data_IF_285504937985
#
_entry.id   IF_285504937985
#
_cell.length_a   1.000
_cell.length_b   1.000
_cell.length_c   1.000
_cell.angle_alpha   90.00
_cell.angle_beta   90.00
_cell.angle_gamma   90.00
#
_symmetry.space_group_name_H-M   'P 1'
#
loop_
_entity.id
_entity.type
_entity.pdbx_description
1 polymer ?
#
# COMPACT_ATOMS: atom_id res chain seq x y z
N UNK A 1 -10.79 -17.64 -6.59
CA UNK A 1 -9.66 -18.23 -7.33
C UNK A 1 -8.58 -18.35 -5.30
N UNK A 2 -7.91 -19.05 -5.67
CA UNK A 2 -7.54 -18.92 -3.80
C UNK A 2 -5.85 -18.45 -4.48
N UNK A 3 -5.38 -17.24 -3.69
CA UNK A 3 -4.03 -16.69 -3.73
C UNK A 3 -3.01 -17.90 -3.78
N UNK A 4 -3.06 -18.33 -2.70
CA UNK A 4 -1.94 -19.46 -2.10
C UNK A 4 -1.71 -20.57 -3.52
N UNK A 5 -2.87 -20.68 -3.74
CA UNK A 5 -2.89 -21.69 -4.89
C UNK A 5 -1.99 -21.02 -6.14
N UNK A 6 -2.55 -20.00 -6.41
CA UNK A 6 -1.95 -19.66 -7.76
C UNK A 6 -0.33 -18.42 -7.68
N UNK A 7 -0.09 -18.40 -6.73
CA UNK A 7 0.73 -17.86 -5.99
C UNK A 7 1.68 -18.99 -4.96
N UNK A 8 2.04 -20.33 -5.19
CA UNK A 8 2.51 -20.46 -4.15
C UNK A 8 4.12 -20.40 -3.79
N UNK A 9 4.68 -21.06 -2.55
CA UNK A 9 6.07 -20.64 -1.87
C UNK A 9 7.61 -20.37 -3.36
N UNK A 10 7.35 -21.00 -4.06
CA UNK A 10 8.04 -21.10 -5.49
C UNK A 10 8.12 -20.05 -5.86
N UNK A 11 6.61 -19.49 -6.24
CA UNK A 11 5.93 -18.47 -7.11
C UNK A 11 5.85 -17.38 -6.06
N UNK A 12 7.02 -15.98 -6.15
CA UNK A 12 6.49 -14.81 -5.69
C UNK A 12 6.00 -13.57 -6.56
N UNK A 13 4.55 -13.29 -5.79
CA UNK A 13 3.98 -11.98 -6.77
C UNK A 13 4.84 -10.87 -6.42
N UNK A 14 4.55 -10.02 -7.75
CA UNK A 14 4.63 -8.54 -7.33
C UNK A 14 3.30 -7.97 -6.50
N UNK A 15 3.77 -6.64 -6.26
CA UNK A 15 2.49 -5.99 -5.96
C UNK A 15 1.62 -5.45 -6.73
N UNK A 16 1.69 -5.52 -7.98
CA UNK A 16 0.37 -5.09 -9.16
C UNK A 16 -0.09 -6.29 -9.19
N UNK A 17 0.37 -7.64 -9.36
CA UNK A 17 -0.09 -8.67 -9.19
C UNK A 17 -1.09 -8.88 -7.67
N UNK A 18 -0.80 -8.96 -6.79
CA UNK A 18 -1.56 -8.81 -5.34
C UNK A 18 -2.58 -7.87 -5.37
N UNK A 19 -2.65 -6.55 -5.94
CA UNK A 19 -3.52 -5.33 -5.95
C UNK A 19 -4.44 -6.08 -7.13
N UNK A 20 -4.04 -6.98 -8.25
CA UNK A 20 -5.16 -7.24 -9.64
C UNK A 20 -6.28 -8.45 -8.65
N UNK A 21 -5.29 -9.10 -8.03
CA UNK A 21 -6.08 -10.02 -7.23
C UNK A 21 -6.94 -9.76 -6.56
N UNK A 22 -7.10 -8.42 -5.71
CA UNK A 22 -7.79 -8.06 -4.62
C UNK A 22 -8.56 -6.75 -5.11
N UNK A 23 -8.87 -6.99 -6.75
CA UNK A 23 -9.87 -6.23 -6.78
C UNK A 23 -9.60 -4.83 -7.28
N UNK A 24 -7.85 -4.60 -7.40
CA UNK A 24 -7.55 -3.33 -7.51
C UNK A 24 -7.34 -2.11 -6.05
N UNK A 25 -7.90 -3.00 -5.23
CA UNK A 25 -7.73 -2.43 -4.19
C UNK A 25 -6.82 -1.65 -3.00
N UNK A 26 -5.88 -2.35 -3.64
CA UNK A 26 -4.65 -1.37 -3.32
C UNK A 26 -4.67 0.23 -4.40
N UNK A 27 -5.02 0.94 -3.97
CA UNK A 27 -5.56 2.18 -5.26
C UNK A 27 -3.51 2.86 -4.85
N UNK A 28 -3.61 3.24 -5.86
CA UNK A 28 -2.49 3.93 -5.98
C UNK A 28 -2.59 5.25 -4.72
N UNK A 29 -3.41 5.86 -4.50
CA UNK A 29 -4.03 6.53 -2.82
C UNK A 29 -3.06 5.80 -1.78
N UNK A 30 -3.75 4.29 -1.15
CA UNK A 30 -3.59 3.59 0.04
C UNK A 30 -1.91 3.70 -0.09
N UNK A 31 -1.44 2.73 -1.50
CA UNK A 31 0.09 2.65 -1.16
C UNK A 31 1.19 4.13 -1.28
N UNK A 32 0.41 5.32 -1.98
CA UNK A 32 0.82 6.77 -2.37
C UNK A 32 0.76 7.13 -0.19
N UNK A 33 -0.24 6.97 0.78
CA UNK A 33 0.06 7.68 1.70
C UNK A 33 0.81 6.39 2.65
N UNK A 34 0.99 5.21 2.31
CA UNK A 34 1.71 4.21 2.74
C UNK A 34 3.37 4.62 2.53
N UNK A 35 3.74 4.81 1.42
CA UNK A 35 4.65 5.76 1.22
C UNK A 35 5.40 6.38 1.52
N UNK A 36 4.37 7.91 1.77
CA UNK A 36 4.87 9.07 2.52
C UNK A 36 4.62 8.89 3.73
N UNK A 37 4.27 7.99 4.85
CA UNK A 37 4.12 7.85 5.84
C UNK A 37 5.11 7.20 6.71
N UNK A 38 5.17 5.54 5.74
CA UNK A 38 5.88 4.71 6.70
C UNK A 38 7.43 4.77 5.82
N UNK A 39 7.93 4.46 6.84
CA UNK A 39 9.37 4.47 6.42
C UNK A 39 9.92 3.72 5.90
N UNK A 40 9.05 2.01 5.50
CA UNK A 40 9.67 0.89 5.35
C UNK A 40 9.10 0.74 3.94
N UNK A 41 9.50 0.15 3.05
CA UNK A 41 9.03 -0.38 1.53
C UNK A 41 8.14 -1.56 2.22
N UNK A 42 6.58 -1.76 1.31
CA UNK A 42 5.79 -2.68 1.93
C UNK A 42 6.86 -4.35 1.24
N UNK A 43 6.93 -5.05 2.39
CA UNK A 43 7.59 -6.00 1.76
C UNK A 43 6.44 -7.50 1.87
N UNK A 44 6.76 -8.65 0.29
CA UNK A 44 5.68 -9.74 0.33
C UNK A 44 6.31 -10.64 1.32
N UNK A 45 6.08 -11.30 2.52
CA UNK A 45 6.49 -12.04 3.31
C UNK A 45 5.17 -13.74 3.09
N UNK A 46 6.16 -14.57 2.25
CA UNK A 46 5.19 -15.98 2.20
C UNK A 46 5.17 -16.29 4.07
N UNK A 47 3.78 -17.07 4.11
CA UNK A 47 3.26 -17.44 5.55
C UNK A 47 2.56 -19.11 4.94
N UNK A 48 2.93 -19.91 5.54
CA UNK A 48 2.45 -20.86 6.11
C UNK A 48 1.70 -21.12 6.99
N UNK A 49 0.73 -20.24 7.34
CA UNK A 49 -0.08 -20.28 8.97
C UNK A 49 -1.22 -20.81 8.15
N UNK A 50 -2.02 -21.40 8.92
CA UNK A 50 -3.31 -22.62 8.33
C UNK A 50 -4.25 -21.25 8.20
N UNK A 51 -4.30 -20.35 9.21
CA UNK A 51 -5.32 -19.27 8.93
C UNK A 51 -5.60 -18.32 8.12
N UNK A 52 -4.22 -17.93 7.82
CA UNK A 52 -3.59 -17.02 6.51
C UNK A 52 -2.39 -17.44 5.68
N UNK A 53 -2.65 -18.14 4.57
CA UNK A 53 -1.53 -18.79 3.96
C UNK A 53 -1.32 -18.17 2.75
N UNK A 54 -0.19 -18.24 2.15
CA UNK A 54 0.29 -17.45 1.25
C UNK A 54 1.09 -16.41 1.39
N UNK A 55 1.39 -15.52 0.40
CA UNK A 55 2.32 -13.76 0.07
C UNK A 55 1.48 -12.77 0.81
N UNK A 56 1.98 -12.37 1.79
CA UNK A 56 0.98 -11.47 2.49
C UNK A 56 2.16 -9.94 2.54
N UNK A 57 1.58 -8.86 2.11
CA UNK A 57 2.02 -7.66 1.99
C UNK A 57 2.28 -7.21 4.07
N UNK A 58 3.42 -6.80 4.33
CA UNK A 58 3.97 -6.24 5.58
C UNK A 58 4.32 -4.99 5.43
N UNK A 59 3.89 -4.00 5.94
CA UNK A 59 4.72 -2.55 6.60
C UNK A 59 5.09 -2.57 8.16
N UNK A 60 6.51 -2.79 8.08
CA UNK A 60 6.56 -2.68 9.28
C UNK A 60 7.80 -1.38 9.73
N UNK A 61 7.56 -0.84 11.25
CA UNK A 61 9.13 0.36 11.79
C UNK A 61 9.37 -0.50 12.29
N UNK A 62 10.98 -0.35 12.20
CA UNK A 62 11.98 -1.08 13.23
C UNK A 62 11.67 -2.58 13.50
N UNK A 63 11.17 -3.16 12.96
CA UNK A 63 10.87 -4.74 12.98
C UNK A 63 9.58 -5.02 13.41
N UNK A 64 8.97 -4.03 13.78
CA UNK A 64 7.56 -4.13 14.29
C UNK A 64 6.39 -3.72 13.17
N UNK A 65 5.13 -4.40 13.19
CA UNK A 65 4.27 -4.93 12.61
C UNK A 65 3.29 -2.76 12.68
N UNK A 66 3.52 -2.57 11.67
CA UNK A 66 2.33 -1.53 11.04
C UNK A 66 0.66 -1.67 10.70
N UNK A 67 0.86 -2.77 9.80
CA UNK A 67 -0.10 -3.72 9.06
C UNK A 67 0.14 -4.42 8.49
N UNK A 68 -0.68 -5.33 8.16
CA UNK A 68 -0.57 -6.59 7.41
C UNK A 68 -1.55 -6.85 6.22
N UNK A 69 -1.29 -6.93 5.31
CA UNK A 69 -2.38 -7.22 3.91
C UNK A 69 -2.09 -8.57 3.69
N UNK A 70 -3.61 -8.89 3.63
CA UNK A 70 -3.89 -10.12 3.53
C UNK A 70 -4.68 -10.19 1.64
N UNK A 71 -3.96 -10.57 0.57
CA UNK A 71 -4.71 -10.85 -0.46
C UNK A 71 -6.12 -11.72 -0.62
N UNK A 72 -7.20 -11.60 -0.67
CA UNK A 72 -8.10 -12.38 -1.03
C UNK A 72 -8.86 -12.32 -2.70
N UNK A 73 -9.60 -12.91 -3.04
CA UNK A 73 -10.33 -12.49 -4.26
C UNK A 73 -11.24 -11.51 -4.52
N UNK A 74 -10.84 -10.13 -5.46
CA UNK A 74 -11.95 -9.21 -5.46
C UNK A 74 -11.48 -8.31 -3.79
N UNK A 75 -10.92 -8.42 -2.65
CA UNK A 75 -10.70 -7.54 -1.60
C UNK A 75 -9.42 -8.29 -1.23
N UNK A 76 -9.03 -7.12 0.31
CA UNK A 76 -8.01 -7.24 1.28
C UNK A 76 -8.07 -7.11 2.70
N UNK A 77 -8.08 -8.55 3.14
CA UNK A 77 -7.78 -8.18 5.16
C UNK A 77 -6.59 -7.75 5.17
N UNK A 78 -7.01 -6.11 6.20
CA UNK A 78 -5.80 -5.53 6.80
C UNK A 78 -5.45 -6.19 8.49
N UNK A 79 -4.87 -6.73 8.76
CA UNK A 79 -4.48 -6.77 10.57
C UNK A 79 -3.78 -5.65 10.61
N UNK A 80 -4.41 -4.65 11.81
CA UNK A 80 -3.73 -3.55 12.39
C UNK A 80 -4.06 -3.99 13.38
N UNK A 81 -2.79 -3.65 14.76
CA UNK A 81 -2.84 -3.51 16.02
C UNK A 81 -3.15 -2.04 16.96
N UNK A 82 -4.22 -1.89 17.25
CA UNK A 82 -4.46 -0.82 17.72
C UNK A 82 -4.04 -0.91 19.79
N UNK A 83 -3.11 0.08 20.24
CA UNK A 83 -2.81 -0.55 21.40
C UNK A 83 -2.15 0.82 21.92
N UNK A 84 -1.61 1.11 23.32
CA UNK A 84 -0.73 1.87 23.93
C UNK A 84 -1.93 3.98 23.72
N UNK A 85 -1.24 4.54 23.17
CA UNK A 85 -1.58 6.04 23.05
C UNK A 85 -2.72 5.52 21.75
N UNK A 86 -2.41 5.20 20.59
CA UNK A 86 -3.74 5.02 19.72
C UNK A 86 -5.09 4.34 20.02
N UNK A 87 -4.78 3.37 21.17
CA UNK A 87 -6.25 3.02 22.10
C UNK A 87 -7.32 4.17 22.31
N UNK A 88 -6.51 5.24 23.06
CA UNK A 88 -6.98 6.30 23.80
C UNK A 88 -7.51 7.08 22.47
N UNK A 89 -7.18 7.24 21.40
CA UNK A 89 -7.20 8.58 20.41
C UNK A 89 -8.17 7.55 19.44
N UNK A 90 -8.19 6.20 19.45
CA UNK A 90 -8.97 5.43 18.50
C UNK A 90 -10.67 5.91 19.28
N UNK A 91 -10.53 5.46 20.38
CA UNK A 91 -11.90 5.48 21.22
C UNK A 91 -12.52 6.96 21.18
N UNK A 92 -11.71 8.12 21.80
CA UNK A 92 -12.63 9.45 21.33
C UNK A 92 -12.83 9.85 19.76
N UNK A 93 -12.27 8.66 18.95
CA UNK A 93 -12.79 9.08 17.99
C UNK A 93 -13.33 8.37 17.12
N UNK A 94 -14.17 7.30 18.09
CA UNK A 94 -14.84 6.26 16.98
C UNK A 94 -15.88 6.54 16.20
N UNK A 95 -16.74 8.30 16.56
CA UNK A 95 -17.66 7.65 16.05
C UNK A 95 -17.67 8.44 14.89
N UNK A 96 -16.44 9.40 14.39
CA UNK A 96 -15.94 9.51 13.19
C UNK A 96 -15.54 8.27 12.16
N UNK A 97 -15.81 6.84 12.70
CA UNK A 97 -15.12 5.88 11.50
C UNK A 97 -16.72 5.50 10.89
N UNK A 98 -16.51 4.23 10.44
CA UNK A 98 -17.97 3.26 9.59
C UNK A 98 -18.47 3.18 10.39
N UNK A 99 -19.79 2.77 10.54
CA UNK A 99 -20.30 1.23 11.10
C UNK A 99 -19.72 0.10 11.57
N UNK A 100 -18.83 -0.30 10.34
CA UNK A 100 -18.24 -1.57 10.26
C UNK A 100 -16.82 -1.70 11.37
N UNK A 101 -16.16 -0.44 11.03
CA UNK A 101 -14.96 -0.31 11.92
C UNK A 101 -15.57 -0.38 12.97
N UNK A 102 -15.82 0.59 13.61
CA UNK A 102 -16.73 0.65 14.71
C UNK A 102 -17.45 -0.72 15.33
N UNK A 103 -17.95 -1.15 14.85
CA UNK A 103 -18.22 -2.55 15.08
C UNK A 103 -17.16 -3.54 15.57
N UNK A 104 -16.38 -3.66 14.61
CA UNK A 104 -14.81 -4.13 14.42
C UNK A 104 -14.28 -4.05 15.83
N UNK A 105 -14.24 -2.34 16.05
CA UNK A 105 -13.21 -2.13 17.13
C UNK A 105 -13.81 -2.74 18.56
N UNK A 106 -15.20 -2.42 18.91
CA UNK A 106 -15.77 -3.03 19.89
C UNK A 106 -16.13 -4.16 20.50
N UNK A 107 -16.11 -5.16 18.90
CA UNK A 107 -16.58 -6.72 19.10
C UNK A 107 -14.93 -7.36 19.46
N UNK A 108 -14.02 -6.29 19.12
CA UNK A 108 -12.33 -7.34 19.14
C UNK A 108 -11.74 -7.42 20.53
N UNK A 109 -11.76 -8.11 21.42
CA UNK A 109 -11.12 -7.99 22.43
C UNK A 109 -9.46 -7.58 22.71
N UNK A 110 -9.20 -6.85 23.43
CA UNK A 110 -7.56 -6.70 23.84
C UNK A 110 -6.90 -8.40 23.49
N UNK A 111 -6.00 -7.99 23.50
CA UNK A 111 -4.67 -9.14 23.45
C UNK A 111 -3.38 -8.52 23.34
N UNK A 112 -2.68 -8.68 24.48
CA UNK A 112 -1.23 -8.06 24.60
C UNK A 112 -1.09 -6.76 24.63
N UNK A 113 -2.51 -5.93 25.10
CA UNK A 113 -2.59 -4.31 25.33
C UNK A 113 -2.68 -3.86 24.18
N UNK A 114 -3.19 -4.47 22.79
CA UNK A 114 -3.75 -4.30 21.58
C UNK A 114 -5.23 -4.82 21.19
N UNK A 115 -5.91 -3.81 20.52
CA UNK A 115 -7.12 -5.20 19.69
C UNK A 115 -6.16 -5.20 18.29
N UNK A 116 -6.96 -6.45 17.96
CA UNK A 116 -6.13 -7.02 16.59
C UNK A 116 -7.20 -7.29 15.93
N UNK A 117 -7.21 -5.73 15.01
CA UNK A 117 -8.48 -5.45 14.44
C UNK A 117 -7.95 -6.85 13.01
N UNK A 118 -9.03 -7.30 12.61
CA UNK A 118 -9.00 -7.99 10.49
C UNK A 118 -10.15 -7.60 9.80
N UNK A 119 -9.85 -6.64 9.35
CA UNK A 119 -10.39 -5.49 8.45
C UNK A 119 -10.31 -5.95 7.15
N UNK A 120 -11.75 -6.51 6.71
CA UNK A 120 -12.03 -6.43 4.96
C UNK A 120 -12.02 -5.33 4.60
N UNK A 121 -10.76 -4.83 3.93
CA UNK A 121 -10.94 -3.66 2.78
C UNK A 121 -11.96 -3.42 1.34
N UNK A 122 -13.25 -3.49 1.09
CA UNK A 122 -14.26 -4.00 0.44
C UNK A 122 -14.03 -2.76 -0.62
N UNK A 123 -14.31 -1.69 -0.14
CA UNK A 123 -14.53 0.03 -0.82
C UNK A 123 -13.90 1.00 0.17
N UNK A 124 -14.48 2.23 -0.64
CA UNK A 124 -13.47 3.26 -0.38
C UNK A 124 -13.46 3.87 0.87
N UNK A 125 -14.73 4.06 1.78
CA UNK A 125 -15.12 4.30 2.99
C UNK A 125 -14.51 3.56 3.66
N UNK A 126 -14.14 2.44 3.75
CA UNK A 126 -13.71 1.54 4.71
C UNK A 126 -12.00 1.60 4.38
N UNK A 127 -11.59 2.06 3.11
CA UNK A 127 -9.98 1.76 2.98
C UNK A 127 -9.63 3.46 3.26
N UNK A 128 -10.68 4.93 3.51
CA UNK A 128 -10.41 5.91 4.22
C UNK A 128 -10.01 5.83 5.51
N UNK A 129 -11.01 4.97 6.24
CA UNK A 129 -10.71 4.62 7.60
C UNK A 129 -9.58 3.73 7.79
N UNK A 130 -9.39 2.88 7.53
CA UNK A 130 -7.77 1.98 7.45
C UNK A 130 -6.77 3.46 7.26
N UNK A 131 -6.56 3.73 6.63
CA UNK A 131 -5.81 5.31 6.12
C UNK A 131 -5.62 5.74 8.02
N UNK A 132 -6.92 6.74 7.77
CA UNK A 132 -6.70 6.81 9.54
C UNK A 132 -6.43 5.96 10.74
N UNK A 133 -7.26 4.66 10.78
CA UNK A 133 -6.38 3.68 11.63
C UNK A 133 -4.41 3.53 11.04
N UNK A 134 -4.30 3.66 10.66
CA UNK A 134 -2.48 3.43 10.05
C UNK A 134 -2.21 4.91 10.55
N UNK A 135 -2.29 5.78 10.56
CA UNK A 135 -1.73 7.30 11.32
C UNK A 135 -2.24 7.14 12.56
N UNK A 136 -3.22 6.56 13.42
CA UNK A 136 -2.81 6.49 14.80
C UNK A 136 -1.99 5.75 14.82
N UNK A 137 -2.10 4.43 14.10
CA UNK A 137 -0.65 3.53 14.69
C UNK A 137 0.62 3.84 14.55
N UNK A 138 1.26 4.72 13.13
CA UNK A 138 2.14 5.31 12.89
C UNK A 138 2.72 6.52 14.12
N UNK A 139 1.65 6.86 14.72
CA UNK A 139 1.94 8.42 15.65
C UNK A 139 2.38 7.51 16.99
N UNK A 140 1.54 6.45 17.51
CA UNK A 140 1.68 5.45 18.64
C UNK A 140 2.83 4.65 18.97
N UNK A 141 4.05 4.74 17.52
CA UNK A 141 5.24 3.98 16.96
C UNK A 141 6.31 5.64 16.92
N UNK A 142 5.89 6.90 17.57
CA UNK A 142 6.48 8.16 17.37
C UNK A 142 7.17 8.44 16.08
N UNK A 143 6.38 8.26 15.04
CA UNK A 143 6.35 9.22 13.92
C UNK A 143 5.60 10.26 13.70
N UNK A 144 5.46 10.85 12.93
CA UNK A 144 4.52 12.06 12.29
C UNK A 144 3.87 11.49 11.15
N UNK A 145 3.47 11.22 10.54
CA UNK A 145 2.90 10.92 9.78
C UNK A 145 1.99 12.11 9.43
N UNK A 146 2.08 13.02 8.15
CA UNK A 146 1.44 13.72 7.28
C UNK A 146 0.12 13.58 7.77
N UNK A 147 -0.69 14.82 7.92
CA UNK A 147 -2.69 14.79 8.55
C UNK A 147 -3.08 13.84 6.88
N UNK A 148 -4.02 12.96 7.93
CA UNK A 148 -4.82 11.78 6.89
C UNK A 148 -5.56 12.42 5.98
N UNK A 149 -5.59 12.68 4.20
CA UNK A 149 -5.99 13.82 3.20
C UNK A 149 -7.73 13.61 4.03
N UNK A 150 -8.25 15.02 4.33
CA UNK A 150 -9.39 15.28 4.75
C UNK A 150 -10.34 14.64 4.07
N UNK A 151 -11.59 14.25 4.85
CA UNK A 151 -12.48 13.75 4.12
C UNK A 151 -13.27 13.98 2.96
N UNK A 152 -12.90 14.29 1.73
CA UNK A 152 -14.09 14.92 1.17
C UNK A 152 -12.78 15.80 -0.36
N UNK A 153 -11.25 15.77 -0.32
CA UNK A 153 -10.55 16.57 -1.22
C UNK A 153 -9.47 15.95 -1.86
N UNK A 154 -9.97 13.93 -2.21
CA UNK A 154 -8.80 13.54 -3.07
C UNK A 154 -9.44 13.72 -4.29
N UNK A 155 -8.87 14.67 -5.10
CA UNK A 155 -9.07 15.01 -6.51
C UNK A 155 -8.66 13.72 -7.32
N UNK A 156 -9.12 13.01 -8.28
CA UNK A 156 -8.56 11.98 -8.87
C UNK A 156 -7.03 12.38 -9.57
N UNK A 157 -6.30 11.70 -8.99
CA UNK A 157 -5.25 12.26 -9.75
C UNK A 157 -4.95 11.86 -11.51
N UNK A 158 -5.09 12.78 -12.39
CA UNK A 158 -5.10 12.95 -13.78
C UNK A 158 -3.98 11.76 -14.05
N UNK A 159 -4.47 10.74 -14.71
CA UNK A 159 -3.25 9.58 -15.15
C UNK A 159 -2.43 10.55 -15.95
N UNK A 160 -0.84 10.92 -15.44
CA UNK A 160 0.21 11.20 -16.20
C UNK A 160 0.18 10.41 -18.02
N UNK A 161 -0.10 11.12 -19.18
CA UNK A 161 0.18 10.81 -20.22
C UNK A 161 1.70 10.66 -20.17
N UNK A 162 2.18 9.67 -20.63
CA UNK A 162 3.20 9.37 -21.31
C UNK A 162 3.95 10.22 -22.55
N UNK A 163 5.05 10.81 -22.49
CA UNK A 163 5.49 11.56 -22.96
C UNK A 163 6.53 10.96 -24.05
N UNK A 164 6.49 10.10 -24.86
CA UNK A 164 7.30 9.71 -26.05
C UNK A 164 7.88 10.34 -26.50
N UNK A 165 9.50 10.21 -26.50
CA UNK A 165 10.36 11.48 -27.12
C UNK A 165 10.55 10.50 -28.34
N UNK A 166 10.18 11.48 -29.22
CA UNK A 166 9.83 11.50 -30.54
C UNK A 166 11.45 11.83 -31.24
N UNK A 167 11.97 11.06 -32.13
CA UNK A 167 13.22 11.24 -32.90
C UNK A 167 13.29 12.70 -34.28
N UNK A 168 13.98 13.68 -33.73
CA UNK A 168 14.57 14.55 -34.41
C UNK A 168 15.02 14.15 -35.60
N UNK A 169 14.40 14.03 -36.75
CA UNK A 169 15.48 13.99 -37.74
C UNK A 169 15.62 15.47 -38.19
N UNK A 170 17.07 15.51 -38.57
CA UNK A 170 17.34 16.81 -39.37
C UNK A 170 18.43 16.82 -40.54
N UNK A 171 17.84 16.86 -41.49
CA UNK A 171 19.09 16.43 -42.53
C UNK A 171 18.92 18.00 -43.28
N UNK A 172 20.46 17.98 -43.34
CA UNK A 172 20.99 19.12 -45.27
C UNK A 172 21.95 19.20 -44.76
N UNK A 173 23.34 18.49 -45.13
CA UNK A 173 24.00 18.33 -46.70
C UNK A 173 24.70 19.79 -46.63
N UNK A 174 26.08 19.10 -47.58
CA UNK A 174 27.35 19.80 -48.49
C UNK A 174 28.34 20.39 -47.78
N UNK A 175 28.98 20.45 -48.29
CA UNK A 175 30.11 19.04 -48.99
C UNK A 175 31.40 19.70 -49.44
N UNK A 176 32.43 18.51 -49.94
CA UNK A 176 33.79 18.68 -50.77
C UNK A 176 35.08 18.92 -50.16
N UNK A 177 36.19 17.78 -50.24
CA UNK A 177 37.50 18.07 -50.65
C UNK A 177 38.19 17.09 -50.10
N UNK A 178 38.70 16.02 -50.23
CA UNK A 178 39.35 15.12 -51.14
C UNK A 178 40.79 15.04 -50.58
N UNK A 179 41.12 14.30 -51.14
CA UNK A 179 42.34 13.54 -50.52
C UNK A 179 43.38 13.02 -49.43
N UNK A 180 44.67 12.28 -49.16
CA UNK A 180 44.44 10.70 -50.21
C UNK A 180 45.74 10.07 -48.79
N UNK A 181 45.88 8.75 -49.12
CA UNK A 181 46.84 8.30 -48.37
C UNK A 181 48.04 8.77 -48.75
N UNK A 182 49.02 8.53 -47.42
CA UNK A 182 50.35 7.96 -47.89
C UNK A 182 51.48 8.22 -47.02
N UNK A 183 52.01 7.00 -46.11
CA UNK A 183 53.58 6.76 -45.45
C UNK A 183 54.06 7.84 -45.36
N UNK A 184 54.67 8.24 -43.82
CA UNK A 184 55.93 7.82 -43.28
C UNK A 184 55.75 8.23 -42.14
#
# INVERSE_FOLDING_TARGET
MEWNRLYGKDRKPTLEEAGTFAGGLLSEDFMGFMAENCPAAPKLEYSGCTMQPGWNIKFKKNGKNVCTLYPLDGYFICMILIGGDAMAEMEARLGDFTPYIQGKFRDTRIFQGSRWLYLEIRDQAVERDLEELVFLKLRSMGLTPGPTPEKGKRTTREKGKGTTREKGKGTAARGKGKRNEDEN
#
